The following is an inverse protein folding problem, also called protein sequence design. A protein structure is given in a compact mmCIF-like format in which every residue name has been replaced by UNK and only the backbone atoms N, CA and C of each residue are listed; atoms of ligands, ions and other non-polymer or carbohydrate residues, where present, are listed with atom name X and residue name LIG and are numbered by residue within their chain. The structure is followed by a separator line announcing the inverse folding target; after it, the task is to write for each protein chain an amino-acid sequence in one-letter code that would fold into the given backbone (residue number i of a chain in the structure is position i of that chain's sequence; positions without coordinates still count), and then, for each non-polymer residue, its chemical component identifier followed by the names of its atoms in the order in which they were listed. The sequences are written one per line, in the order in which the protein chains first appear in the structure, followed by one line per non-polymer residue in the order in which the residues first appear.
data_IF_045435360362
#
_entry.id   IF_045435360362
#
_cell.length_a   1.000
_cell.length_b   1.000
_cell.length_c   1.000
_cell.angle_alpha   90.00
_cell.angle_beta   90.00
_cell.angle_gamma   90.00
#
_symmetry.space_group_name_H-M   'P 1'
#
loop_
_entity.id
_entity.type
_entity.pdbx_description
1 polymer ?
#
# COMPACT_ATOMS: atom_id res chain seq x y z
N UNK A 1 -21.18 -0.12 18.24
CA UNK A 1 -19.66 0.28 18.86
C UNK A 1 -18.79 -1.11 18.58
N UNK A 2 -17.88 -0.98 17.46
CA UNK A 2 -17.38 -2.13 17.72
C UNK A 2 -16.29 -2.65 18.71
N UNK A 3 -15.95 -4.00 19.84
CA UNK A 3 -15.27 -3.71 20.37
C UNK A 3 -13.69 -3.82 19.67
N UNK A 4 -12.52 -3.18 20.17
CA UNK A 4 -11.47 -2.69 19.85
C UNK A 4 -10.51 -4.39 19.04
N UNK A 5 -10.17 -4.46 18.23
CA UNK A 5 -9.69 -5.61 17.66
C UNK A 5 -8.04 -5.84 18.40
N UNK A 6 -7.94 -7.78 18.51
CA UNK A 6 -6.22 -8.11 19.02
C UNK A 6 -5.98 -8.30 17.60
N UNK A 7 -6.17 -7.94 16.74
CA UNK A 7 -5.72 -8.42 15.51
C UNK A 7 -4.14 -7.28 15.34
N UNK A 8 -3.25 -7.80 14.76
CA UNK A 8 -2.06 -6.98 15.02
C UNK A 8 -2.26 -5.85 13.97
N UNK A 9 -2.90 -6.32 12.88
CA UNK A 9 -3.50 -5.48 11.29
C UNK A 9 -3.79 -3.95 11.89
N UNK A 10 -4.91 -4.15 12.69
CA UNK A 10 -5.58 -3.08 13.15
C UNK A 10 -4.69 -2.01 13.87
N UNK A 11 -3.40 -2.05 14.77
CA UNK A 11 -2.21 -1.21 14.96
C UNK A 11 -1.72 -0.66 13.80
N UNK A 12 -1.39 -1.34 12.70
CA UNK A 12 -0.01 -0.94 11.89
C UNK A 12 -1.00 -0.10 11.00
N UNK A 13 0.03 1.07 11.02
CA UNK A 13 -0.58 2.32 10.93
C UNK A 13 -0.43 2.61 9.18
N UNK A 14 0.62 1.68 8.53
CA UNK A 14 0.79 1.77 7.01
C UNK A 14 -0.25 0.80 6.63
N UNK A 15 -0.89 -0.04 7.16
CA UNK A 15 -2.17 -0.53 6.46
C UNK A 15 -3.74 0.30 6.15
N UNK A 16 -3.33 1.21 7.74
CA UNK A 16 -4.47 2.24 7.66
C UNK A 16 -4.37 3.24 6.24
N UNK A 17 -3.00 3.61 6.30
CA UNK A 17 -2.63 4.71 5.46
C UNK A 17 -3.02 3.99 3.68
N UNK A 18 -2.69 2.57 3.66
CA UNK A 18 -3.52 1.92 2.31
C UNK A 18 -4.46 1.60 2.23
N UNK A 19 -5.11 1.27 3.17
CA UNK A 19 -6.75 2.00 2.75
C UNK A 19 -7.28 2.93 2.78
N UNK A 20 -6.75 3.97 3.13
CA UNK A 20 -7.65 5.55 2.71
C UNK A 20 -7.03 5.75 1.92
N UNK A 21 -5.46 5.26 1.17
CA UNK A 21 -5.54 5.33 -0.48
C UNK A 21 -6.43 5.18 -1.13
N UNK A 22 -6.33 3.68 -1.04
CA UNK A 22 -7.28 3.00 -2.31
C UNK A 22 -8.80 3.68 -1.70
N UNK A 23 -9.74 4.61 -0.54
CA UNK A 23 -10.85 4.63 -0.81
C UNK A 23 -10.97 6.17 -1.71
N UNK A 24 -9.88 6.98 -1.36
CA UNK A 24 -9.46 8.51 -1.69
C UNK A 24 -8.87 8.04 -3.42
N UNK A 25 -8.51 6.91 -4.17
CA UNK A 25 -8.65 6.91 -5.25
C UNK A 25 -10.14 6.74 -5.97
N UNK A 26 -11.01 6.11 -5.38
CA UNK A 26 -12.58 6.15 -6.32
C UNK A 26 -12.89 7.29 -6.24
N UNK A 27 -12.95 8.49 -5.44
CA UNK A 27 -12.59 10.04 -6.41
C UNK A 27 -11.59 10.23 -7.79
N UNK A 28 -10.89 9.77 -7.08
CA UNK A 28 -9.65 10.13 -8.70
C UNK A 28 -9.97 8.89 -9.87
N UNK A 29 -10.66 8.03 -9.25
CA UNK A 29 -11.03 7.04 -10.68
C UNK A 29 -12.16 7.77 -10.96
N UNK A 30 -13.14 8.39 -10.81
CA UNK A 30 -14.05 9.33 -11.26
C UNK A 30 -14.19 9.97 -12.33
N UNK A 31 -12.68 11.04 -12.22
CA UNK A 31 -12.06 12.03 -12.83
C UNK A 31 -10.91 11.74 -14.05
N UNK A 32 -10.47 10.34 -13.72
CA UNK A 32 -9.67 9.31 -14.80
C UNK A 32 -10.72 8.59 -15.86
N UNK A 33 -12.12 8.07 -15.22
CA UNK A 33 -13.01 6.81 -16.19
C UNK A 33 -13.43 8.03 -17.36
N UNK A 34 -13.75 9.83 -17.13
CA UNK A 34 -14.12 9.93 -17.92
C UNK A 34 -13.05 10.56 -19.49
N UNK A 35 -12.27 9.90 -19.58
CA UNK A 35 -11.07 9.90 -20.63
C UNK A 35 -10.95 8.65 -21.00
N UNK A 36 -10.90 8.06 -22.17
CA UNK A 36 -10.13 6.17 -22.53
C UNK A 36 -9.32 6.22 -22.35
N UNK A 37 -8.30 6.64 -22.11
CA UNK A 37 -6.71 6.69 -21.87
C UNK A 37 -6.91 6.53 -19.83
N UNK A 38 -7.12 7.13 -19.52
CA UNK A 38 -8.00 7.11 -17.91
C UNK A 38 -8.25 5.96 -17.64
N UNK A 39 -9.73 5.26 -18.48
CA UNK A 39 -10.09 4.40 -17.63
C UNK A 39 -9.13 3.14 -17.88
N UNK A 40 -8.10 2.83 -18.57
CA UNK A 40 -7.19 2.06 -18.50
C UNK A 40 -6.38 2.51 -17.49
N UNK A 41 -5.66 3.44 -16.83
CA UNK A 41 -4.90 3.80 -15.98
C UNK A 41 -5.62 3.26 -14.72
N UNK A 42 -6.95 3.43 -14.22
CA UNK A 42 -8.03 2.90 -13.40
C UNK A 42 -7.94 1.44 -12.93
N UNK A 43 -7.91 0.50 -14.20
CA UNK A 43 -7.90 -0.72 -14.16
C UNK A 43 -6.61 -1.29 -13.71
N UNK A 44 -5.64 -0.93 -14.06
CA UNK A 44 -4.15 -0.98 -13.37
C UNK A 44 -4.06 -0.21 -12.24
N UNK A 45 -4.28 0.66 -11.57
CA UNK A 45 -4.34 1.55 -10.41
C UNK A 45 -5.24 0.73 -9.51
N UNK A 46 -6.50 0.13 -9.82
CA UNK A 46 -7.04 -0.24 -8.50
C UNK A 46 -6.69 -1.95 -8.20
N UNK A 47 -5.96 -2.35 -9.06
CA UNK A 47 -5.52 -3.57 -8.93
C UNK A 47 -4.33 -3.69 -7.72
N UNK A 48 -3.31 -2.72 -8.38
CA UNK A 48 -2.11 -2.34 -7.68
C UNK A 48 -2.31 -1.53 -5.76
N UNK A 49 -3.15 -0.69 -6.05
CA UNK A 49 -3.56 -0.34 -4.35
C UNK A 49 -4.49 -1.33 -3.88
N UNK A 50 -5.29 -2.22 -4.48
CA UNK A 50 -5.54 -3.25 -3.60
C UNK A 50 -4.54 -4.30 -3.50
N UNK A 51 -3.52 -4.26 -4.26
CA UNK A 51 -2.76 -5.48 -3.97
C UNK A 51 -1.84 -4.98 -2.72
N UNK A 52 -1.60 -3.68 -2.34
CA UNK A 52 -0.89 -3.43 -1.17
C UNK A 52 -1.32 -3.93 -0.06
N UNK A 53 -3.16 -3.82 -0.58
CA UNK A 53 -4.12 -4.06 1.06
C UNK A 53 -3.70 -5.44 1.40
N UNK A 54 -4.11 -6.13 0.07
CA UNK A 54 -4.21 -7.41 0.01
C UNK A 54 -2.80 -8.30 0.65
N UNK A 55 -2.01 -7.92 0.65
CA UNK A 55 -0.29 -8.37 0.33
C UNK A 55 -0.02 -7.90 2.24
N UNK A 56 -0.42 -7.12 2.50
CA UNK A 56 -0.56 -6.60 4.12
C UNK A 56 -1.02 -7.42 4.61
N UNK A 57 -2.70 -7.65 4.53
CA UNK A 57 -3.39 -8.82 5.19
C UNK A 57 -2.99 -10.39 5.20
N UNK A 58 -2.51 -10.63 4.34
CA UNK A 58 -2.38 -11.97 3.86
C UNK A 58 -0.80 -12.55 4.69
N UNK A 59 0.08 -10.82 4.94
CA UNK A 59 1.22 -11.30 5.49
C UNK A 59 0.93 -11.68 6.95
N UNK A 60 0.00 -10.28 7.48
CA UNK A 60 -0.46 -10.67 8.89
C UNK A 60 -1.11 -11.73 9.51
N UNK A 61 -2.13 -12.67 8.04
CA UNK A 61 -2.92 -13.39 8.59
C UNK A 61 -1.99 -14.54 8.45
N UNK A 62 -0.78 -14.62 8.08
CA UNK A 62 -0.24 -15.80 8.25
C UNK A 62 0.80 -15.87 9.65
N UNK A 63 0.98 -14.58 10.18
CA UNK A 63 1.64 -14.57 11.00
C UNK A 63 2.69 -14.07 11.46
N UNK A 64 3.44 -13.99 12.61
CA UNK A 64 5.08 -13.54 12.65
C UNK A 64 6.36 -14.56 12.11
N UNK A 65 5.93 -15.14 10.45
CA UNK A 65 7.25 -15.99 10.34
C UNK A 65 7.60 -15.30 9.11
N UNK A 66 8.35 -16.10 8.29
CA UNK A 66 9.16 -16.11 7.37
C UNK A 66 8.50 -15.54 5.93
N UNK A 67 7.16 -15.46 5.94
CA UNK A 67 6.72 -15.23 5.05
C UNK A 67 5.74 -13.74 4.91
N UNK A 68 5.41 -13.65 6.54
CA UNK A 68 5.67 -11.89 6.65
C UNK A 68 6.40 -10.88 5.90
N UNK A 69 7.69 -10.77 5.65
CA UNK A 69 9.00 -9.85 5.11
C UNK A 69 8.24 -10.30 3.43
N UNK A 70 8.28 -11.44 3.08
CA UNK A 70 8.03 -11.34 1.62
C UNK A 70 6.46 -11.09 1.24
N UNK A 71 5.47 -11.04 2.12
CA UNK A 71 3.89 -10.27 1.59
C UNK A 71 4.17 -8.69 1.25
N UNK A 72 4.79 -8.26 2.66
CA UNK A 72 5.64 -6.77 2.81
C UNK A 72 6.34 -6.33 1.39
N UNK A 73 6.74 -7.22 1.12
CA UNK A 73 8.62 -6.97 0.17
C UNK A 73 7.69 -6.72 -1.40
N UNK A 74 6.76 -7.57 -1.60
CA UNK A 74 5.51 -7.61 -2.52
C UNK A 74 4.50 -6.06 -2.40
N UNK A 75 3.73 -5.95 -1.50
CA UNK A 75 3.32 -4.83 -0.86
C UNK A 75 3.70 -3.16 -1.78
N UNK A 76 5.32 -3.31 -1.20
CA UNK A 76 5.68 -2.23 -0.88
C UNK A 76 6.25 -2.10 -2.66
N UNK A 77 6.45 -3.30 -3.45
CA UNK A 77 6.48 -2.81 -5.25
C UNK A 77 5.43 -2.62 -5.73
N UNK A 78 4.19 -2.74 -4.88
CA UNK A 78 2.89 -2.83 -6.02
C UNK A 78 2.41 -0.94 -4.88
N UNK A 79 3.07 -0.28 -4.18
CA UNK A 79 3.29 1.04 -3.45
C UNK A 79 3.98 1.40 -4.64
N UNK A 80 5.39 1.27 -5.06
CA UNK A 80 6.05 1.87 -6.24
C UNK A 80 5.23 2.13 -7.66
N UNK A 81 5.19 0.78 -7.87
CA UNK A 81 3.97 0.94 -9.30
C UNK A 81 3.10 1.94 -9.26
N UNK A 82 2.11 2.02 -7.70
CA UNK A 82 1.26 2.59 -8.06
C UNK A 82 1.61 4.17 -7.97
N UNK A 83 3.02 4.26 -7.35
CA UNK A 83 3.26 6.08 -7.18
C UNK A 83 3.41 6.78 -8.47
N UNK A 84 4.72 5.28 -9.56
CA UNK A 84 4.88 5.66 -10.79
C UNK A 84 3.69 6.13 -11.75
N UNK A 85 2.38 5.33 -11.84
CA UNK A 85 1.26 5.41 -12.20
C UNK A 85 0.20 6.99 -11.56
N UNK A 86 0.52 7.17 -10.50
CA UNK A 86 0.19 8.59 -10.45
C UNK A 86 0.62 9.74 -10.93
N UNK A 87 2.50 9.34 -11.35
CA UNK A 87 2.72 10.55 -11.90
C UNK A 87 2.19 10.41 -13.30
N UNK A 88 2.12 9.72 -13.64
CA UNK A 88 1.56 9.27 -15.11
C UNK A 88 0.24 9.59 -15.13
N UNK A 89 -0.69 9.82 -14.17
CA UNK A 89 -1.76 10.91 -14.61
C UNK A 89 -2.21 12.26 -14.77
N UNK A 90 -0.43 13.08 -14.49
CA UNK A 90 -0.18 13.95 -14.75
C UNK A 90 -1.46 14.86 -15.59
N UNK A 91 -1.82 14.20 -17.25
CA UNK A 91 -2.59 15.03 -17.57
C UNK A 91 -4.32 15.02 -17.38
N UNK A 92 -4.71 13.90 -16.60
CA UNK A 92 -5.53 14.05 -16.27
C UNK A 92 -6.32 14.16 -14.67
N UNK A 93 -5.20 14.36 -13.59
CA UNK A 93 -5.60 14.39 -12.05
C UNK A 93 -4.69 15.89 -11.75
N UNK A 94 -4.85 16.85 -11.12
CA UNK A 94 -4.63 18.10 -10.96
C UNK A 94 -3.12 17.70 -9.72
N UNK A 95 -2.48 18.39 -10.19
CA UNK A 95 -1.03 18.00 -9.23
C UNK A 95 -0.79 18.23 -7.96
N UNK A 96 -1.94 18.73 -7.29
CA UNK A 96 -1.84 19.36 -5.39
C UNK A 96 -2.55 17.43 -5.66
N UNK A 97 -3.51 17.23 -6.37
CA UNK A 97 -3.97 15.84 -5.97
C UNK A 97 -3.07 14.58 -6.11
N UNK A 98 -2.00 14.75 -7.23
CA UNK A 98 -0.75 14.15 -7.48
C UNK A 98 0.13 13.72 -6.57
N UNK A 99 0.30 14.97 -6.08
CA UNK A 99 1.71 15.20 -4.55
C UNK A 99 0.73 15.05 -3.48
N UNK A 100 -0.22 14.98 -3.29
CA UNK A 100 -0.81 14.14 -1.91
C UNK A 100 -0.94 12.62 -1.99
N UNK A 101 -0.76 12.41 -2.98
CA UNK A 101 -1.04 10.69 -3.47
C UNK A 101 0.56 10.25 -3.14
N UNK A 102 1.29 10.77 -3.80
CA UNK A 102 2.52 10.89 -3.93
C UNK A 102 3.71 10.48 -2.47
N UNK A 103 3.24 11.84 -1.57
CA UNK A 103 3.20 11.70 -0.23
C UNK A 103 2.85 10.91 0.53
N UNK A 104 1.42 9.96 0.43
CA UNK A 104 1.13 9.36 0.96
C UNK A 104 2.02 8.26 0.83
N UNK A 105 2.07 7.55 -0.52
CA UNK A 105 3.10 6.53 -1.36
C UNK A 105 4.23 6.07 -0.93
N UNK A 106 5.28 7.48 -0.86
CA UNK A 106 6.99 7.66 -0.27
C UNK A 106 6.44 7.04 1.23
N UNK A 107 5.54 7.80 2.07
CA UNK A 107 5.30 6.98 3.31
C UNK A 107 5.06 5.60 3.69
N UNK A 108 3.85 4.64 2.59
CA UNK A 108 3.85 3.42 2.82
C UNK A 108 5.27 2.73 2.11
N UNK A 109 6.13 3.21 1.47
CA UNK A 109 7.40 2.50 0.80
C UNK A 109 8.00 2.31 1.94
N UNK A 110 8.58 3.67 2.89
CA UNK A 110 9.05 3.81 3.78
C UNK A 110 9.25 2.98 5.07
N UNK A 111 7.53 3.51 5.41
CA UNK A 111 7.23 2.23 6.31
C UNK A 111 7.61 0.97 6.11
N UNK A 112 7.12 0.69 5.00
CA UNK A 112 7.05 -1.14 5.02
C UNK A 112 8.55 -1.44 4.73
N UNK A 113 9.57 -0.28 3.86
CA UNK A 113 10.77 -0.94 4.27
C UNK A 113 11.61 -1.08 5.66
N UNK A 114 11.08 0.21 6.46
CA UNK A 114 11.79 0.06 7.74
C UNK A 114 10.96 -1.12 8.53
N UNK A 115 9.71 -1.69 8.60
CA UNK A 115 9.17 -3.18 8.91
C UNK A 115 9.75 -4.36 8.61
N UNK A 116 10.16 -4.37 7.45
CA UNK A 116 10.67 -5.46 6.81
C UNK A 116 12.32 -5.90 6.82
N UNK A 117 12.95 -4.73 7.03
CA UNK A 117 14.27 -4.73 7.53
C UNK A 117 14.10 -4.84 9.20
N UNK A 118 13.54 -4.15 9.56
CA UNK A 118 13.20 -4.56 11.27
C UNK A 118 12.95 -6.26 11.83
N UNK A 119 12.08 -6.78 10.92
CA UNK A 119 11.41 -8.38 10.65
C UNK A 119 12.92 -9.03 10.68
N UNK A 120 13.04 -9.19 8.72
CA UNK A 120 14.70 -9.54 8.74
C UNK A 120 16.28 -9.63 9.48
N UNK A 121 16.16 -8.29 10.63
CA UNK A 121 17.26 -8.40 11.69
C UNK A 121 16.77 -9.47 12.87
N UNK A 122 15.43 -9.46 12.95
CA UNK A 122 15.26 -9.73 14.13
C UNK A 122 15.58 -11.45 14.02
N UNK A 123 15.08 -11.48 12.71
CA UNK A 123 15.16 -13.04 12.46
C UNK A 123 16.70 -13.48 11.86
N UNK A 124 17.95 -13.10 12.14
CA UNK A 124 19.05 -13.11 12.28
C UNK A 124 19.70 -13.33 13.23
N UNK A 125 18.87 -12.55 14.14
CA UNK A 125 19.62 -12.77 16.05
C UNK A 125 20.14 -13.96 16.75
N UNK A 126 20.92 -14.46 16.75
CA UNK A 126 21.10 -15.88 18.08
C UNK A 126 20.37 -15.74 19.04
N UNK A 127 20.03 -16.79 19.27
CA UNK A 127 19.45 -17.41 20.45
C UNK A 127 17.36 -16.82 20.12
N UNK A 128 17.27 -16.30 19.36
CA UNK A 128 15.95 -15.77 18.94
C UNK A 128 15.10 -16.84 19.19
N UNK A 129 15.23 -18.47 18.87
CA UNK A 129 15.26 -19.74 18.40
C UNK A 129 13.88 -20.54 19.49
#
# INVERSE_FOLDING_TARGET
MSTPSNDPLASFGIYQLARQLFDDFWEDSEILGKDYRGRELVKQQIRSLDSICANIEEGYGRGYNKELPQHLKISRGEARESRGRYERCKRLLSPAVIQQRILVLNQIVGGLTKTINTLERKAQVPGDE
#
